data_IF_990812902950
#
_entry.id   IF_990812902950
#
_cell.length_a   1.000
_cell.length_b   1.000
_cell.length_c   1.000
_cell.angle_alpha   90.00
_cell.angle_beta   90.00
_cell.angle_gamma   90.00
#
_symmetry.space_group_name_H-M   'P 1'
#
loop_
_entity.id
_entity.type
_entity.pdbx_description
1 polymer ?
#
# COMPACT_ATOMS: atom_id res chain seq x y z
N UNK A 1 -34.17 -5.53 41.22
CA UNK A 1 -34.41 -6.58 39.61
C UNK A 1 -34.14 -5.64 38.05
N UNK A 2 -33.20 -6.56 37.33
CA UNK A 2 -33.33 -6.14 36.01
C UNK A 2 -31.60 -6.79 35.68
N UNK A 3 -32.09 -8.19 35.31
CA UNK A 3 -30.81 -8.96 34.89
C UNK A 3 -30.52 -8.01 33.16
N UNK A 4 -29.44 -7.77 33.31
CA UNK A 4 -29.06 -7.38 31.64
C UNK A 4 -28.23 -9.16 31.27
N UNK A 5 -28.54 -9.59 30.11
CA UNK A 5 -28.07 -10.46 29.70
C UNK A 5 -27.16 -10.07 28.54
N UNK A 6 -26.15 -10.50 28.85
CA UNK A 6 -25.07 -9.92 27.64
C UNK A 6 -24.71 -11.60 27.00
N UNK A 7 -24.52 -11.56 25.60
CA UNK A 7 -25.36 -12.92 24.84
C UNK A 7 -23.61 -12.51 24.29
N UNK A 8 -22.78 -13.59 24.59
CA UNK A 8 -21.32 -13.24 24.19
C UNK A 8 -21.59 -14.73 23.16
N UNK A 9 -21.68 -14.54 21.88
CA UNK A 9 -22.16 -15.03 20.59
C UNK A 9 -19.95 -16.03 20.29
N UNK A 10 -19.55 -17.34 21.18
CA UNK A 10 -18.74 -17.93 20.70
C UNK A 10 -18.60 -18.56 19.76
N UNK A 11 -18.83 -17.96 18.18
CA UNK A 11 -18.51 -18.77 17.06
C UNK A 11 -17.40 -19.49 17.05
N UNK A 12 -17.34 -20.81 18.09
CA UNK A 12 -15.87 -21.75 18.52
C UNK A 12 -15.69 -22.75 17.08
N UNK A 13 -15.54 -21.98 15.56
CA UNK A 13 -15.04 -22.71 14.70
C UNK A 13 -13.77 -24.19 14.77
N UNK A 14 -14.35 -24.82 15.63
CA UNK A 14 -13.49 -26.31 15.93
C UNK A 14 -13.30 -27.08 14.32
N UNK A 15 -12.38 -26.45 13.29
CA UNK A 15 -11.72 -27.27 12.55
C UNK A 15 -11.28 -28.29 13.01
N UNK A 16 -11.41 -29.38 12.19
CA UNK A 16 -10.44 -30.61 12.86
C UNK A 16 -9.14 -30.29 12.15
N UNK A 17 -7.95 -29.93 12.97
CA UNK A 17 -6.16 -30.30 12.49
C UNK A 17 -6.50 -32.24 12.22
N UNK A 18 -7.00 -32.34 11.31
CA UNK A 18 -6.18 -33.17 10.13
C UNK A 18 -4.82 -32.74 9.95
N UNK A 19 -4.12 -33.46 10.23
CA UNK A 19 -2.60 -33.46 9.37
C UNK A 19 -2.75 -33.35 8.16
N UNK A 20 -2.66 -32.61 7.31
CA UNK A 20 -2.96 -33.12 5.77
C UNK A 20 -1.17 -33.78 5.21
N UNK A 21 -2.02 -35.34 5.12
CA UNK A 21 -0.78 -35.67 3.97
C UNK A 21 -0.74 -35.07 3.21
N UNK A 22 0.87 -34.75 2.83
CA UNK A 22 1.30 -33.27 1.71
C UNK A 22 1.38 -34.47 0.86
N UNK A 23 0.14 -33.86 0.16
CA UNK A 23 -0.28 -34.53 -1.47
C UNK A 23 0.36 -33.42 -2.27
N UNK A 24 0.93 -33.91 -3.10
CA UNK A 24 1.86 -32.92 -4.42
C UNK A 24 0.87 -32.27 -5.16
N UNK A 25 0.80 -31.16 -5.30
CA UNK A 25 0.13 -29.92 -5.61
C UNK A 25 0.85 -30.36 -7.27
N UNK A 26 -0.16 -30.03 -8.20
CA UNK A 26 0.62 -29.54 -9.74
C UNK A 26 -0.85 -28.38 -10.51
N UNK A 27 -0.57 -27.88 -11.18
CA UNK A 27 -1.05 -26.64 -12.21
C UNK A 27 -1.55 -25.58 -11.32
N UNK A 28 -2.85 -25.54 -11.40
CA UNK A 28 -3.84 -23.68 -10.88
C UNK A 28 -3.81 -24.46 -9.75
N UNK A 29 -4.27 -23.92 -8.26
CA UNK A 29 -4.72 -24.16 -7.29
C UNK A 29 -5.18 -23.09 -6.67
N UNK A 30 -6.08 -22.99 -5.98
CA UNK A 30 -6.85 -22.31 -5.33
C UNK A 30 -5.61 -22.05 -3.85
N UNK A 31 -5.48 -20.46 -3.28
CA UNK A 31 -4.22 -20.74 -2.35
C UNK A 31 -5.39 -20.21 -1.48
N UNK A 32 -6.30 -19.61 -1.55
CA UNK A 32 -7.32 -18.77 -0.36
C UNK A 32 -8.16 -17.65 -0.63
N UNK A 33 -8.65 -17.51 0.02
CA UNK A 33 -9.45 -16.28 0.22
C UNK A 33 -9.78 -15.97 1.16
N UNK A 34 -9.87 -14.03 2.17
CA UNK A 34 -9.79 -13.96 2.95
C UNK A 34 -10.59 -12.50 2.71
N UNK A 35 -11.73 -12.31 3.52
CA UNK A 35 -12.72 -11.40 3.93
C UNK A 35 -11.14 -10.34 4.43
N UNK A 36 -11.44 -8.72 4.08
CA UNK A 36 -10.68 -7.66 4.14
C UNK A 36 -12.26 -6.77 4.85
N UNK A 37 -11.53 -6.91 6.42
CA UNK A 37 -12.52 -5.90 7.32
C UNK A 37 -11.93 -5.68 8.39
N UNK A 38 -12.19 -4.62 8.44
CA UNK A 38 -11.29 -3.38 9.31
C UNK A 38 -12.41 -2.10 9.41
N UNK A 39 -12.18 -0.80 10.47
CA UNK A 39 -12.35 0.43 11.09
C UNK A 39 -11.69 1.06 11.40
N UNK A 40 -12.22 2.15 10.61
CA UNK A 40 -11.68 3.51 10.84
C UNK A 40 -12.40 4.39 11.70
N UNK A 41 -11.88 5.38 11.93
CA UNK A 41 -13.18 6.47 12.95
C UNK A 41 -13.19 8.01 11.71
N UNK A 42 -12.26 7.80 11.02
CA UNK A 42 -12.38 9.07 10.28
C UNK A 42 -13.04 8.60 8.68
N UNK A 43 -12.73 7.44 8.16
CA UNK A 43 -12.80 6.23 6.93
C UNK A 43 -14.04 5.79 7.10
N UNK A 44 -14.54 5.05 8.35
CA UNK A 44 -15.45 4.37 8.69
C UNK A 44 -15.31 2.85 7.80
N UNK A 45 -16.30 2.02 7.97
CA UNK A 45 -16.00 0.84 8.04
C UNK A 45 -15.97 0.24 6.62
N UNK A 46 -14.16 -0.71 6.39
CA UNK A 46 -13.86 -1.55 5.42
C UNK A 46 -14.51 -2.57 5.46
N UNK A 47 -14.83 -2.94 3.90
CA UNK A 47 -16.11 -4.50 3.59
C UNK A 47 -15.01 -4.59 2.24
N UNK A 48 -14.56 -6.13 1.93
CA UNK A 48 -14.30 -6.51 0.84
C UNK A 48 -13.25 -7.72 1.00
N UNK A 49 -12.95 -8.68 -0.03
CA UNK A 49 -12.29 -9.66 -0.37
C UNK A 49 -10.61 -9.79 -0.87
N UNK A 50 -9.90 -10.28 -0.41
CA UNK A 50 -8.64 -10.81 -1.48
C UNK A 50 -8.85 -12.72 -1.65
N UNK A 51 -8.21 -12.63 -3.05
CA UNK A 51 -7.85 -14.34 -3.27
C UNK A 51 -6.38 -14.22 -3.86
N UNK A 52 -5.87 -15.60 -3.42
CA UNK A 52 -4.77 -15.92 -4.37
C UNK A 52 -5.12 -17.35 -5.07
N UNK A 53 -4.04 -17.84 -6.01
CA UNK A 53 -3.65 -18.72 -7.02
C UNK A 53 -2.77 -19.05 -7.04
N UNK A 54 -2.11 -20.80 -6.98
CA UNK A 54 -0.68 -20.20 -6.98
C UNK A 54 -0.61 -21.46 -8.41
N UNK A 55 -0.04 -21.40 -9.43
CA UNK A 55 0.32 -23.04 -10.26
C UNK A 55 1.63 -23.60 -9.90
N UNK A 56 1.41 -24.62 -9.67
CA UNK A 56 2.39 -25.81 -9.32
C UNK A 56 3.30 -26.49 -10.20
N UNK A 57 2.83 -26.16 -11.53
CA UNK A 57 3.53 -26.80 -12.66
C UNK A 57 3.30 -28.64 -12.76
N UNK A 58 4.67 -28.84 -12.36
CA UNK A 58 4.26 -30.61 -12.35
C UNK A 58 4.89 -30.69 -10.72
N UNK A 59 4.56 -32.23 -10.36
CA UNK A 59 5.13 -32.42 -9.11
C UNK A 59 6.09 -32.49 -8.20
N UNK A 60 7.11 -32.25 -9.39
CA UNK A 60 8.64 -31.85 -8.56
C UNK A 60 9.01 -30.28 -8.65
N UNK A 61 8.33 -29.36 -8.88
CA UNK A 61 7.99 -27.73 -8.43
C UNK A 61 7.76 -27.93 -6.87
N UNK A 62 6.45 -28.15 -6.37
CA UNK A 62 6.23 -28.27 -5.35
C UNK A 62 7.11 -29.32 -3.99
N UNK A 63 7.08 -28.24 -2.77
CA UNK A 63 6.33 -27.12 -2.13
C UNK A 63 6.69 -25.77 -3.03
N UNK A 64 7.48 -24.89 -3.67
CA UNK A 64 7.44 -24.52 -4.86
C UNK A 64 6.37 -24.44 -5.84
N UNK A 65 6.80 -22.79 -6.00
CA UNK A 65 5.32 -22.41 -7.68
C UNK A 65 6.13 -21.89 -8.45
N UNK A 66 4.88 -21.95 -9.44
CA UNK A 66 5.90 -21.28 -10.54
C UNK A 66 5.38 -20.20 -10.90
N UNK A 67 3.69 -19.73 -10.84
CA UNK A 67 3.32 -18.64 -10.97
C UNK A 67 1.92 -18.23 -9.70
N UNK A 68 2.34 -17.33 -9.28
CA UNK A 68 1.26 -17.09 -8.14
C UNK A 68 0.66 -15.14 -8.87
N UNK A 69 -0.95 -15.37 -8.33
CA UNK A 69 -1.37 -14.55 -8.52
C UNK A 69 -2.23 -13.57 -6.91
N UNK A 70 -2.89 -12.32 -6.85
CA UNK A 70 -3.68 -12.04 -6.10
C UNK A 70 -3.78 -10.87 -6.52
N UNK A 71 -5.63 -11.15 -5.87
CA UNK A 71 -6.40 -9.65 -6.67
C UNK A 71 -6.99 -9.72 -4.90
N UNK A 72 -7.08 -8.20 -4.86
CA UNK A 72 -8.27 -7.07 -3.96
C UNK A 72 -8.61 -6.35 -3.80
N UNK A 73 -10.18 -6.42 -3.88
CA UNK A 73 -11.02 -5.78 -3.91
C UNK A 73 -11.74 -5.31 -2.39
N UNK A 74 -11.37 -3.88 -2.19
CA UNK A 74 -12.01 -3.60 -0.90
C UNK A 74 -11.63 -1.81 -0.29
N UNK A 75 -12.73 -1.83 0.57
CA UNK A 75 -13.32 -0.23 0.49
C UNK A 75 -13.45 0.47 1.58
N UNK A 76 -13.42 1.42 2.04
CA UNK A 76 -13.96 2.02 3.22
C UNK A 76 -15.15 2.62 2.81
N UNK A 77 -16.05 2.72 3.90
CA UNK A 77 -17.43 3.56 3.40
C UNK A 77 -17.54 5.11 3.53
N UNK A 78 -16.27 5.55 3.68
CA UNK A 78 -16.22 7.06 3.20
C UNK A 78 -15.02 6.85 1.91
N UNK A 79 -14.70 6.02 1.23
CA UNK A 79 -14.59 6.10 -0.05
C UNK A 79 -12.90 5.55 -0.20
N UNK A 80 -12.02 5.84 0.59
CA UNK A 80 -10.63 4.93 0.58
C UNK A 80 -10.97 3.14 0.15
N UNK A 81 -9.64 2.74 -0.25
CA UNK A 81 -9.86 1.57 -0.27
C UNK A 81 -8.94 1.00 -1.17
N UNK A 82 -8.33 -0.39 -1.66
CA UNK A 82 -7.20 -1.11 -2.03
C UNK A 82 -7.94 -1.78 -3.33
N UNK A 83 -7.55 -1.44 -5.15
CA UNK A 83 -7.85 -2.28 -6.15
C UNK A 83 -6.95 -2.60 -6.50
N UNK A 84 -6.30 -3.88 -6.53
CA UNK A 84 -5.02 -4.39 -6.46
C UNK A 84 -5.03 -5.71 -7.19
N UNK A 85 -4.34 -6.14 -8.65
CA UNK A 85 -4.17 -7.26 -9.27
C UNK A 85 -2.48 -7.21 -9.03
N UNK A 86 -2.13 -8.43 -8.97
CA UNK A 86 -0.48 -8.61 -8.93
C UNK A 86 -0.51 -10.39 -9.35
N UNK A 87 0.81 -10.70 -10.45
CA UNK A 87 1.00 -11.54 -10.66
C UNK A 87 2.65 -11.96 -10.16
N UNK A 88 2.78 -13.37 -10.16
CA UNK A 88 4.49 -13.44 -9.58
C UNK A 88 4.60 -14.65 -10.81
N UNK A 89 5.94 -14.46 -11.57
CA UNK A 89 6.48 -15.97 -12.21
C UNK A 89 7.96 -16.20 -11.58
N UNK A 90 8.32 -17.48 -11.24
CA UNK A 90 9.79 -17.57 -11.49
C UNK A 90 9.87 -18.57 -12.56
N UNK A 91 9.53 -18.00 -13.82
CA UNK A 91 10.09 -18.53 -14.97
C UNK A 91 9.82 -17.85 -16.22
N UNK A 92 9.54 -16.24 -15.58
CA UNK A 92 9.93 -15.43 -16.63
C UNK A 92 11.11 -15.49 -17.97
N UNK A 93 10.95 -15.49 -19.00
CA UNK A 93 12.47 -15.47 -19.87
C UNK A 93 12.89 -16.09 -19.31
N UNK A 94 13.28 -17.54 -18.87
CA UNK A 94 13.79 -18.74 -18.81
C UNK A 94 13.37 -18.81 -16.80
N UNK A 95 14.72 -18.14 -16.30
CA UNK A 95 14.92 -18.32 -14.94
C UNK A 95 14.60 -16.73 -13.91
N UNK A 96 14.52 -16.01 -14.80
CA UNK A 96 13.91 -14.68 -13.97
C UNK A 96 12.44 -14.75 -13.75
N UNK A 97 12.72 -14.39 -12.03
CA UNK A 97 11.63 -13.52 -11.42
C UNK A 97 11.25 -12.31 -11.92
N UNK A 98 9.60 -12.21 -12.32
CA UNK A 98 9.06 -11.33 -12.69
C UNK A 98 8.04 -11.48 -11.41
N UNK A 99 7.44 -9.89 -11.50
CA UNK A 99 6.50 -9.50 -10.19
C UNK A 99 5.85 -7.87 -11.03
N UNK A 100 4.57 -8.44 -11.42
CA UNK A 100 3.96 -7.38 -11.82
C UNK A 100 2.72 -6.89 -10.97
N UNK A 101 2.26 -5.26 -10.86
CA UNK A 101 1.58 -4.97 -9.71
C UNK A 101 0.73 -4.01 -10.35
N UNK A 102 -0.59 -4.46 -10.51
CA UNK A 102 -1.56 -2.99 -11.29
C UNK A 102 -2.78 -2.62 -9.73
N UNK A 103 -2.67 -1.65 -9.84
CA UNK A 103 -3.44 -1.29 -8.16
C UNK A 103 -4.16 0.08 -8.71
N UNK A 104 -5.40 0.74 -8.20
CA UNK A 104 -5.70 1.76 -7.86
C UNK A 104 -6.41 1.59 -6.80
N UNK A 105 -5.83 2.66 -5.86
CA UNK A 105 -5.66 3.27 -3.99
C UNK A 105 -6.02 4.50 -4.15
N UNK A 106 -7.37 4.72 -3.82
CA UNK A 106 -8.04 6.00 -3.55
C UNK A 106 -7.94 6.24 -2.05
N UNK A 107 -7.24 7.15 -1.81
CA UNK A 107 -7.01 7.90 -0.37
C UNK A 107 -7.79 8.67 -0.19
N UNK A 108 -8.46 8.94 0.69
CA UNK A 108 -9.61 10.32 1.33
C UNK A 108 -9.02 10.56 2.38
N UNK A 109 -8.22 10.42 2.74
CA UNK A 109 -7.15 11.13 4.25
C UNK A 109 -6.16 10.48 3.99
N UNK A 110 -5.24 10.52 2.97
CA UNK A 110 -4.12 10.83 3.22
C UNK A 110 -2.97 11.20 4.20
N UNK A 111 -1.82 10.91 4.63
CA UNK A 111 -1.36 11.37 5.81
C UNK A 111 -0.07 12.53 4.78
N UNK A 112 0.14 13.70 5.01
CA UNK A 112 0.44 14.72 4.66
C UNK A 112 1.40 15.43 6.20
N UNK A 113 2.64 15.50 6.24
CA UNK A 113 3.81 15.83 6.93
C UNK A 113 4.62 16.37 6.68
N UNK A 114 4.97 17.38 5.03
CA UNK A 114 5.90 17.97 4.78
C UNK A 114 5.85 17.64 3.32
N UNK A 115 6.66 18.46 2.56
CA UNK A 115 6.58 18.42 0.75
C UNK A 115 8.28 18.54 0.66
N UNK A 116 8.74 18.24 -0.45
CA UNK A 116 9.83 17.90 -1.25
C UNK A 116 10.85 18.32 0.23
N UNK A 117 10.82 17.09 0.85
CA UNK A 117 11.73 16.93 1.73
C UNK A 117 11.88 17.30 3.36
N UNK A 118 11.30 18.65 3.01
CA UNK A 118 10.82 19.44 4.54
C UNK A 118 10.02 18.56 5.60
N UNK A 119 10.42 18.29 6.80
CA UNK A 119 9.22 17.70 7.40
C UNK A 119 8.59 19.52 8.01
N UNK A 120 7.43 19.11 8.47
CA UNK A 120 6.42 20.14 9.00
C UNK A 120 6.70 19.90 10.39
N UNK A 121 6.07 21.24 11.73
CA UNK A 121 6.39 20.92 12.90
C UNK A 121 5.29 20.22 13.12
N UNK A 122 4.87 19.21 13.58
CA UNK A 122 4.02 18.23 13.86
C UNK A 122 3.45 18.78 15.14
N UNK A 123 2.36 18.63 15.47
CA UNK A 123 1.50 19.30 16.54
C UNK A 123 0.14 17.99 16.21
N UNK A 124 0.40 18.03 17.39
CA UNK A 124 -1.17 16.56 17.82
C UNK A 124 -2.13 17.18 18.12
N UNK A 125 -2.25 18.55 18.95
CA UNK A 125 -3.19 18.89 19.44
C UNK A 125 -3.69 20.33 18.48
N UNK A 126 -3.35 20.02 17.39
CA UNK A 126 -4.01 20.95 16.02
C UNK A 126 -5.48 19.72 15.52
N UNK A 127 -5.00 18.42 16.06
CA UNK A 127 -5.84 17.00 14.96
C UNK A 127 -6.80 16.58 16.57
N UNK A 128 -6.40 16.56 17.39
CA UNK A 128 -7.31 16.51 18.94
C UNK A 128 -8.08 17.15 19.82
N UNK A 129 -9.81 17.64 19.66
CA UNK A 129 -9.94 18.17 20.40
C UNK A 129 -9.00 17.65 22.04
N UNK A 130 -8.99 18.86 22.54
CA UNK A 130 -8.05 18.77 24.17
C UNK A 130 -8.38 19.59 24.94
N UNK A 131 -9.82 20.12 25.03
CA UNK A 131 -10.57 21.62 25.59
C UNK A 131 -9.52 22.99 25.54
N UNK A 132 -8.40 22.65 25.30
CA UNK A 132 -6.89 23.83 25.37
C UNK A 132 -7.34 24.65 24.46
N UNK A 133 -7.86 24.82 23.56
CA UNK A 133 -8.62 25.93 22.64
C UNK A 133 -7.96 25.97 21.19
N UNK A 134 -6.59 24.81 20.67
CA UNK A 134 -5.94 24.58 20.31
C UNK A 134 -6.30 23.91 19.10
N UNK A 135 -7.39 23.41 19.15
CA UNK A 135 -8.03 22.25 18.29
C UNK A 135 -8.30 22.98 17.20
N UNK A 136 -8.19 22.10 15.60
CA UNK A 136 -7.98 23.58 14.44
C UNK A 136 -9.43 22.16 13.56
N UNK A 137 -8.75 20.94 13.23
CA UNK A 137 -9.10 19.69 12.49
C UNK A 137 -8.67 18.24 12.43
N UNK A 138 -9.39 17.34 13.01
CA UNK A 138 -8.81 16.40 12.61
C UNK A 138 -8.33 15.70 10.96
N UNK A 139 -8.36 16.33 10.30
CA UNK A 139 -7.56 16.61 9.31
C UNK A 139 -6.46 17.58 9.14
N UNK A 140 -6.29 18.20 9.74
CA UNK A 140 -5.20 19.32 9.61
C UNK A 140 -3.93 18.70 9.08
N UNK A 141 -3.33 17.22 9.37
CA UNK A 141 -2.53 16.83 8.47
C UNK A 141 -2.65 16.14 7.11
N UNK A 142 -4.23 16.00 6.98
CA UNK A 142 -4.32 15.14 5.78
C UNK A 142 -4.59 15.83 4.40
N UNK A 143 -4.56 14.93 3.41
CA UNK A 143 -5.30 15.76 2.06
C UNK A 143 -5.91 14.31 1.46
N UNK A 144 -6.74 14.28 0.48
CA UNK A 144 -6.54 13.12 -0.67
C UNK A 144 -6.27 13.14 -1.23
N UNK A 145 -5.63 11.42 -2.02
CA UNK A 145 -4.34 11.54 -2.97
C UNK A 145 -5.37 10.42 -3.55
N UNK A 146 -5.79 10.27 -4.81
CA UNK A 146 -5.97 8.86 -5.34
C UNK A 146 -4.38 8.30 -6.13
N UNK A 147 -4.37 7.10 -5.88
CA UNK A 147 -2.82 6.69 -6.86
C UNK A 147 -3.73 5.44 -7.61
N UNK A 148 -3.17 5.96 -9.20
CA UNK A 148 -3.07 5.01 -9.76
C UNK A 148 -1.36 4.28 -10.17
N UNK A 149 -1.44 3.21 -10.06
CA UNK A 149 0.05 2.10 -10.17
C UNK A 149 -0.28 1.02 -11.27
N UNK A 150 0.58 0.92 -12.04
CA UNK A 150 1.65 0.30 -12.46
C UNK A 150 2.84 -0.46 -12.23
N UNK A 151 3.46 -1.83 -11.14
CA UNK A 151 4.97 -1.88 -11.31
C UNK A 151 5.24 -3.09 -11.90
N UNK A 152 6.85 -3.46 -12.22
CA UNK A 152 7.15 -4.87 -13.22
C UNK A 152 8.52 -4.70 -12.34
N UNK A 153 8.29 -5.52 -12.10
CA UNK A 153 9.89 -5.80 -11.28
C UNK A 153 10.42 -7.45 -12.09
N UNK A 154 11.86 -7.21 -12.54
CA UNK A 154 12.41 -8.50 -12.66
C UNK A 154 13.79 -8.58 -11.71
N UNK A 155 13.84 -10.12 -11.53
CA UNK A 155 15.53 -10.45 -10.85
C UNK A 155 15.88 -11.56 -11.12
N UNK A 156 17.17 -11.62 -11.80
CA UNK A 156 18.20 -12.76 -12.20
C UNK A 156 19.06 -12.74 -12.02
N UNK A 157 19.58 -13.86 -11.61
CA UNK A 157 21.16 -14.25 -11.07
C UNK A 157 22.14 -13.73 -11.72
N UNK A 158 23.22 -13.02 -10.60
CA UNK A 158 24.66 -12.95 -11.15
C UNK A 158 25.56 -14.22 -11.38
N UNK A 159 25.90 -14.08 -9.73
CA UNK A 159 26.45 -15.11 -9.79
C UNK A 159 26.49 -15.96 -8.72
N UNK A 160 27.02 -17.05 -8.30
CA UNK A 160 26.23 -17.98 -7.16
C UNK A 160 25.09 -17.98 -6.90
N UNK A 161 24.76 -18.25 -5.93
CA UNK A 161 23.23 -18.84 -5.10
C UNK A 161 22.42 -17.14 -5.14
N UNK A 162 23.10 -16.51 -4.73
CA UNK A 162 22.83 -15.37 -3.58
C UNK A 162 22.35 -13.81 -4.30
N UNK A 163 23.65 -13.80 -5.13
CA UNK A 163 24.09 -12.73 -6.00
C UNK A 163 23.07 -12.47 -7.17
N UNK A 164 22.13 -11.46 -6.97
CA UNK A 164 21.45 -11.72 -8.45
C UNK A 164 21.26 -9.87 -8.81
N UNK A 165 20.50 -9.56 -9.83
CA UNK A 165 20.10 -8.56 -10.54
C UNK A 165 18.49 -8.12 -10.42
N UNK A 166 18.39 -6.85 -10.29
CA UNK A 166 17.16 -6.48 -10.80
C UNK A 166 16.91 -5.61 -11.04
N UNK A 167 15.99 -5.29 -11.98
CA UNK A 167 15.52 -4.17 -12.92
C UNK A 167 13.67 -3.99 -12.74
N UNK A 168 13.47 -2.74 -13.09
CA UNK A 168 12.26 -2.66 -12.48
C UNK A 168 11.95 -1.34 -13.55
N UNK A 169 10.47 -1.31 -13.56
CA UNK A 169 9.58 -0.21 -14.34
C UNK A 169 7.95 0.03 -13.20
N UNK A 170 8.37 1.56 -12.93
CA UNK A 170 6.76 1.91 -12.20
C UNK A 170 6.10 2.70 -13.32
N UNK A 171 5.36 2.72 -13.49
CA UNK A 171 4.33 3.84 -14.15
C UNK A 171 3.23 4.18 -12.98
N UNK A 172 2.92 5.40 -12.12
CA UNK A 172 2.34 6.11 -11.82
C UNK A 172 2.06 7.68 -11.83
N UNK A 173 -0.01 7.85 -11.30
CA UNK A 173 -0.43 8.64 -11.39
C UNK A 173 -0.84 9.06 -10.03
N UNK A 174 -1.00 10.03 -9.28
CA UNK A 174 -1.13 10.90 -8.18
C UNK A 174 -2.16 12.02 -8.96
N UNK A 175 -3.56 11.79 -8.18
CA UNK A 175 -4.08 12.85 -8.36
C UNK A 175 -4.39 13.13 -6.44
N UNK A 176 -3.82 14.61 -6.39
CA UNK A 176 -3.93 14.95 -4.99
C UNK A 176 -5.14 16.17 -5.02
N UNK A 177 -5.58 16.42 -3.73
CA UNK A 177 -6.75 17.36 -3.05
C UNK A 177 -6.91 17.56 -1.89
N UNK A 178 -8.06 18.62 -2.08
CA UNK A 178 -8.29 18.51 -0.20
C UNK A 178 -9.33 17.39 -0.16
N UNK A 179 -9.29 17.35 1.35
CA UNK A 179 -10.32 16.25 1.56
C UNK A 179 -11.60 16.89 1.92
N UNK A 180 -12.32 15.86 1.28
CA UNK A 180 -13.58 16.08 0.66
C UNK A 180 -14.84 15.71 2.40
N UNK A 181 -14.86 17.27 3.27
CA UNK A 181 -14.99 17.12 4.83
C UNK A 181 -16.47 16.87 3.91
N UNK A 182 -17.53 17.24 3.44
CA UNK A 182 -18.69 16.91 3.86
C UNK A 182 -18.97 15.10 3.07
N UNK A 183 -17.61 14.18 2.58
CA UNK A 183 -18.48 13.20 2.42
C UNK A 183 -17.58 12.59 3.70
N UNK A 184 -16.68 13.19 4.48
CA UNK A 184 -16.38 12.52 5.96
C UNK A 184 -17.67 12.98 6.92
N UNK A 185 -18.55 13.89 6.86
CA UNK A 185 -19.05 14.58 7.83
C UNK A 185 -21.02 13.68 7.28
N UNK A 186 -20.68 13.21 5.95
CA UNK A 186 -22.16 12.17 5.88
C UNK A 186 -22.27 11.27 7.36
N UNK A 187 -23.97 11.30 7.41
CA UNK A 187 -24.26 10.39 8.77
C UNK A 187 -23.58 10.86 10.38
N UNK A 188 -22.84 12.02 10.18
CA UNK A 188 -22.75 12.19 11.82
C UNK A 188 -23.40 13.05 12.32
N UNK A 189 -22.91 13.26 13.76
CA UNK A 189 -24.15 14.44 14.13
C UNK A 189 -23.43 15.80 14.30
N UNK A 190 -24.03 16.93 14.27
CA UNK A 190 -23.74 18.09 13.68
C UNK A 190 -22.12 18.39 15.01
N UNK A 191 -22.22 18.06 16.48
CA UNK A 191 -21.11 18.26 17.57
C UNK A 191 -20.12 16.87 16.89
N UNK A 192 -19.84 16.29 15.93
CA UNK A 192 -19.12 15.33 15.54
C UNK A 192 -18.74 15.66 14.09
N UNK A 193 -19.01 16.39 13.33
CA UNK A 193 -18.79 17.62 11.83
C UNK A 193 -17.56 18.16 12.28
N UNK A 194 -16.35 17.71 11.01
CA UNK A 194 -15.78 18.42 10.84
C UNK A 194 -15.81 20.12 10.25
N UNK A 195 -15.19 20.81 10.47
CA UNK A 195 -15.27 22.27 9.79
C UNK A 195 -14.58 21.71 8.51
N UNK A 196 -15.74 22.72 7.52
CA UNK A 196 -15.46 22.37 6.22
C UNK A 196 -13.48 23.36 6.05
N UNK A 197 -13.00 22.99 4.84
CA UNK A 197 -11.77 23.82 4.64
C UNK A 197 -11.22 24.77 4.47
N UNK A 198 -12.29 25.47 4.25
CA UNK A 198 -12.62 27.36 3.96
C UNK A 198 -12.38 27.76 5.36
N UNK A 199 -12.65 27.02 6.35
CA UNK A 199 -13.21 27.83 7.56
C UNK A 199 -11.77 27.19 8.77
N UNK A 200 -11.11 26.36 8.11
CA UNK A 200 -10.68 25.60 8.79
C UNK A 200 -9.17 25.07 7.86
N UNK A 201 -8.44 25.34 7.29
CA UNK A 201 -7.57 24.93 6.13
C UNK A 201 -6.48 24.03 6.71
N UNK A 202 -6.33 22.86 6.22
CA UNK A 202 -5.08 21.94 6.57
C UNK A 202 -3.84 22.66 6.48
N UNK A 203 -2.60 21.83 6.90
CA UNK A 203 -0.96 21.44 6.03
C UNK A 203 -1.16 22.17 4.81
N UNK A 204 -1.93 21.15 3.57
CA UNK A 204 -2.22 20.61 2.50
C UNK A 204 -2.30 22.34 1.87
N UNK A 205 -3.46 22.95 2.08
CA UNK A 205 -3.87 24.44 1.92
C UNK A 205 -2.95 25.19 1.71
N UNK A 206 -2.58 25.19 3.69
CA UNK A 206 -1.61 26.21 3.69
C UNK A 206 -0.29 26.63 2.83
N UNK A 207 -0.09 25.26 2.77
CA UNK A 207 1.28 24.97 1.46
C UNK A 207 0.91 25.54 0.55
N UNK A 208 -0.37 25.17 -0.37
CA UNK A 208 -0.62 25.76 -1.62
C UNK A 208 -1.33 26.70 -1.48
N UNK A 209 -2.26 26.96 -0.83
CA UNK A 209 -2.19 29.01 -1.01
C UNK A 209 -2.36 29.87 -0.61
N UNK A 210 -2.05 29.64 0.63
CA UNK A 210 -1.28 30.75 2.14
C UNK A 210 -0.16 30.80 1.80
N UNK A 211 1.10 30.02 1.45
CA UNK A 211 2.06 30.11 1.60
C UNK A 211 3.13 29.97 -0.01
N UNK A 212 2.16 29.46 -0.79
CA UNK A 212 3.14 29.23 -2.25
C UNK A 212 4.41 28.37 -2.37
N UNK A 213 4.05 27.16 -1.20
CA UNK A 213 5.24 26.21 -1.53
C UNK A 213 5.02 25.36 -2.29
N UNK A 214 4.05 24.72 -2.15
CA UNK A 214 3.23 23.57 -3.67
C UNK A 214 3.16 24.52 -4.76
N UNK A 215 3.23 24.78 -5.80
CA UNK A 215 3.35 25.12 -7.20
C UNK A 215 1.88 24.92 -7.45
N UNK A 216 0.68 25.27 -8.16
CA UNK A 216 -0.77 25.28 -8.66
C UNK A 216 -0.58 23.54 -9.84
N UNK A 217 0.91 23.65 -10.53
CA UNK A 217 1.12 22.43 -11.36
C UNK A 217 1.88 21.39 -10.80
N UNK A 218 1.90 21.73 -9.50
CA UNK A 218 2.36 20.26 -8.48
C UNK A 218 1.06 19.91 -7.26
N UNK A 219 0.42 21.05 -7.36
CA UNK A 219 -1.07 20.81 -6.22
C UNK A 219 -1.54 19.54 -6.50
N UNK A 220 -2.36 19.54 -7.82
CA UNK A 220 -3.24 18.11 -8.53
C UNK A 220 -2.55 17.00 -8.34
N UNK A 221 -1.25 16.79 -8.03
CA UNK A 221 -0.64 15.52 -8.70
C UNK A 221 0.17 15.50 -10.02
N UNK A 222 0.31 14.37 -10.07
CA UNK A 222 1.19 14.25 -11.45
C UNK A 222 1.63 12.72 -12.09
N UNK A 223 2.00 12.58 -13.05
CA UNK A 223 3.04 11.43 -13.55
C UNK A 223 4.22 11.31 -12.64
N UNK A 224 4.55 9.91 -12.30
CA UNK A 224 5.55 9.07 -11.38
C UNK A 224 6.66 8.11 -12.55
N UNK A 225 6.52 8.34 -13.50
CA UNK A 225 6.99 6.87 -14.24
C UNK A 225 8.78 6.42 -14.20
N UNK A 226 9.17 5.95 -13.09
CA UNK A 226 10.62 5.44 -12.60
C UNK A 226 10.76 3.92 -13.81
N UNK A 227 12.37 4.31 -14.08
CA UNK A 227 13.53 2.96 -14.60
C UNK A 227 14.32 2.47 -12.87
N UNK A 228 14.52 1.65 -12.91
CA UNK A 228 15.39 1.02 -11.49
C UNK A 228 15.95 0.34 -12.28
N UNK A 229 17.50 -0.20 -11.44
CA UNK A 229 18.24 -1.44 -11.72
C UNK A 229 18.70 -1.55 -10.08
N UNK A 230 18.97 -2.50 -10.01
CA UNK A 230 19.91 -2.81 -8.45
C UNK A 230 20.94 -4.18 -8.78
N UNK A 231 21.55 -4.37 -7.45
CA UNK A 231 22.52 -5.53 -7.31
C UNK A 231 21.12 -5.89 -6.35
N UNK A 232 20.94 -7.41 -5.63
CA UNK A 232 20.31 -7.72 -4.82
C UNK A 232 21.23 -9.06 -4.21
N UNK A 233 21.34 -9.38 -3.07
CA UNK A 233 21.87 -10.35 -1.99
C UNK A 233 21.03 -10.72 -1.87
N UNK A 234 20.08 -11.96 -2.00
CA UNK A 234 19.66 -12.79 -1.29
C UNK A 234 19.78 -14.18 -0.67
N UNK A 235 19.96 -14.36 0.78
CA UNK A 235 20.21 -15.31 1.55
C UNK A 235 19.69 -16.00 2.07
N UNK A 236 18.52 -15.98 2.34
CA UNK A 236 17.14 -15.88 3.06
C UNK A 236 16.73 -17.51 2.68
N UNK A 237 16.32 -18.08 4.36
CA UNK A 237 15.88 -19.38 3.43
C UNK A 237 14.55 -19.78 3.32
N UNK A 238 13.73 -18.67 3.23
CA UNK A 238 12.53 -18.44 3.40
C UNK A 238 11.38 -17.41 2.50
N UNK A 239 11.25 -17.75 1.13
CA UNK A 239 10.58 -16.06 0.51
C UNK A 239 9.63 -15.21 1.27
N UNK A 240 8.68 -15.82 1.10
CA UNK A 240 7.15 -15.57 2.26
C UNK A 240 7.28 -15.23 3.46
N UNK A 241 7.94 -16.13 4.07
CA UNK A 241 7.98 -15.84 5.62
C UNK A 241 9.64 -16.23 5.99
N UNK A 242 10.88 -15.48 5.98
CA UNK A 242 12.06 -15.62 5.98
C UNK A 242 12.37 -15.86 7.77
N UNK A 243 13.27 -16.85 8.35
CA UNK A 243 13.60 -17.30 9.60
C UNK A 243 15.03 -17.23 10.01
N UNK A 244 15.83 -16.81 8.69
CA UNK A 244 17.73 -16.67 9.18
C UNK A 244 17.87 -15.85 7.12
N UNK A 245 19.21 -15.23 7.58
CA UNK A 245 19.43 -14.94 6.35
C UNK A 245 19.43 -13.50 6.40
N UNK A 246 19.56 -13.10 4.78
CA UNK A 246 20.15 -11.57 4.74
C UNK A 246 19.29 -11.20 3.39
N UNK A 247 18.89 -10.19 2.93
CA UNK A 247 18.21 -9.61 1.90
C UNK A 247 18.65 -8.25 2.33
N UNK A 248 19.72 -7.82 1.07
CA UNK A 248 20.40 -6.60 0.93
C UNK A 248 20.40 -6.41 -0.49
N UNK A 249 19.47 -5.24 -0.95
CA UNK A 249 19.46 -4.09 -1.93
C UNK A 249 20.28 -3.26 -2.28
N UNK A 250 20.96 -2.78 -3.41
CA UNK A 250 21.80 -1.28 -3.53
C UNK A 250 21.01 -1.11 -4.80
N UNK A 251 20.42 -0.17 -5.14
CA UNK A 251 19.92 0.19 -6.75
C UNK A 251 19.85 1.59 -6.70
N UNK A 252 19.68 2.16 -8.13
CA UNK A 252 19.50 3.43 -8.47
C UNK A 252 18.16 3.38 -8.95
N UNK A 253 17.02 4.54 -8.91
CA UNK A 253 15.68 4.48 -9.43
C UNK A 253 15.82 5.90 -10.44
N UNK A 254 15.50 6.13 -11.65
CA UNK A 254 15.52 7.16 -12.22
C UNK A 254 14.18 7.74 -13.00
N UNK A 255 13.65 9.07 -12.84
CA UNK A 255 12.19 9.32 -13.38
C UNK A 255 12.89 10.33 -14.81
N UNK A 256 12.97 9.63 -16.00
CA UNK A 256 13.33 10.29 -16.96
C UNK A 256 11.87 11.45 -17.86
N UNK A 257 12.27 12.35 -17.82
CA UNK A 257 11.27 13.28 -18.90
C UNK A 257 10.91 12.38 -19.96
N UNK A 258 11.69 11.67 -20.79
CA UNK A 258 10.87 11.02 -21.96
C UNK A 258 9.59 10.23 -21.60
N UNK A 259 9.78 9.91 -20.08
CA UNK A 259 8.29 8.75 -19.81
C UNK A 259 7.44 9.56 -19.52
N UNK A 260 7.46 11.15 -19.69
CA UNK A 260 6.32 11.78 -19.51
C UNK A 260 6.28 12.40 -18.11
N UNK A 261 7.51 12.34 -17.40
CA UNK A 261 7.61 12.91 -15.85
C UNK A 261 7.36 14.59 -15.93
N UNK A 262 6.71 15.35 -15.22
CA UNK A 262 7.11 16.52 -14.99
C UNK A 262 8.20 17.32 -14.50
N UNK A 263 8.80 16.01 -13.34
CA UNK A 263 10.03 16.79 -13.00
C UNK A 263 10.65 15.31 -12.90
N UNK A 264 11.99 15.54 -13.35
CA UNK A 264 13.44 14.56 -13.64
C UNK A 264 14.00 14.33 -12.00
N UNK A 265 14.12 12.92 -11.60
CA UNK A 265 14.83 12.96 -10.48
C UNK A 265 15.95 11.47 -10.57
N UNK A 266 16.64 11.82 -9.34
CA UNK A 266 17.62 10.51 -9.70
C UNK A 266 17.66 9.80 -7.65
N UNK A 267 17.41 8.56 -7.51
CA UNK A 267 17.20 8.27 -5.91
C UNK A 267 18.33 7.15 -5.99
N UNK A 268 19.53 7.06 -5.48
CA UNK A 268 20.30 6.21 -4.34
C UNK A 268 19.17 5.69 -3.66
N UNK A 269 19.30 4.17 -3.18
CA UNK A 269 18.57 3.81 -2.05
C UNK A 269 19.57 2.27 -1.15
N UNK A 270 19.76 2.11 -0.20
CA UNK A 270 20.27 0.75 0.29
C UNK A 270 19.33 0.14 0.94
N UNK A 271 18.44 -1.12 1.00
CA UNK A 271 17.76 -1.96 1.80
C UNK A 271 18.70 -2.88 2.38
N UNK A 272 18.61 -2.99 3.39
CA UNK A 272 18.95 -4.06 4.74
C UNK A 272 17.94 -4.90 5.37
N UNK A 273 17.80 -5.85 4.97
CA UNK A 273 17.10 -6.83 6.05
C UNK A 273 18.03 -8.35 6.89
N UNK A 274 17.87 -8.83 7.77
CA UNK A 274 18.62 -9.48 8.97
C UNK A 274 17.39 -10.31 9.02
N UNK A 275 17.53 -11.46 8.92
CA UNK A 275 16.59 -12.45 9.70
C UNK A 275 17.11 -13.78 10.81
#
# INVERSE_FOLDING_TARGET
MKKCSVFIMLLIFALPLTGQEKKEKTGWKFGGALPAITFDSNLGFQYGALAEFFNYGDPSVYPDFIDHTYTEVSRFTKGSGIYRMMYESNRFLGKTYLCVDLSYLPDKAYDFYGFNGYESVFNKNWMKDLDDGLYKTGMFYRLERNQFRIKADLQGKISGKNLKWGAGFAFQNFMLGSVDINRLNKGKNVEDMLPVVTEQPGLYEIYRDSLGIISSNEADGGWVNTLKAAVVWDSRDNRPNPMKGLWSELGVEIAPSFLGNDWGFSKFYITHRQY
#
